data_IF_324265456753
#
_entry.id   IF_324265456753
#
_cell.length_a   1.000
_cell.length_b   1.000
_cell.length_c   1.000
_cell.angle_alpha   90.00
_cell.angle_beta   90.00
_cell.angle_gamma   90.00
#
_symmetry.space_group_name_H-M   'P 1'
#
loop_
_entity.id
_entity.type
_entity.pdbx_description
1 polymer ?
#
# COMPACT_ATOMS: atom_id res chain seq x y z
N UNK A 1 -63.09 -26.75 1.12
CA UNK A 1 -62.72 -26.74 2.66
C UNK A 1 -61.88 -26.00 2.66
N UNK A 2 -62.63 -24.94 4.00
CA UNK A 2 -62.32 -24.80 5.12
C UNK A 2 -60.76 -24.53 5.32
N UNK A 3 -60.03 -23.45 5.55
CA UNK A 3 -60.15 -22.02 6.73
C UNK A 3 -59.34 -22.68 8.48
N UNK A 4 -58.49 -22.12 8.29
CA UNK A 4 -57.97 -20.88 9.93
C UNK A 4 -56.97 -21.13 9.82
N UNK A 5 -56.01 -19.61 9.62
CA UNK A 5 -56.24 -18.60 10.62
C UNK A 5 -55.12 -19.02 12.12
N UNK A 6 -54.19 -18.08 12.48
CA UNK A 6 -54.26 -16.60 12.57
C UNK A 6 -53.01 -16.83 13.89
N UNK A 7 -52.61 -15.50 14.12
CA UNK A 7 -52.13 -14.87 15.55
C UNK A 7 -51.09 -15.17 16.14
N UNK A 8 -49.73 -14.45 16.59
CA UNK A 8 -49.23 -13.62 17.07
C UNK A 8 -48.32 -14.41 18.41
N UNK A 9 -47.06 -14.49 18.51
CA UNK A 9 -46.69 -13.93 19.44
C UNK A 9 -44.91 -13.48 19.96
N UNK A 10 -44.61 -12.36 19.67
CA UNK A 10 -43.14 -11.51 19.75
C UNK A 10 -42.07 -11.98 20.81
N UNK A 11 -40.85 -12.29 20.60
CA UNK A 11 -40.06 -11.89 21.87
C UNK A 11 -39.02 -13.10 21.70
N UNK A 12 -37.74 -12.29 21.41
CA UNK A 12 -36.07 -12.47 21.15
C UNK A 12 -35.69 -14.00 20.29
N UNK A 13 -34.87 -13.37 19.66
CA UNK A 13 -33.55 -13.50 19.41
C UNK A 13 -32.73 -12.77 18.07
N UNK A 14 -32.18 -11.50 19.02
CA UNK A 14 -31.09 -10.78 17.54
C UNK A 14 -29.87 -11.45 18.65
N UNK A 15 -29.22 -12.16 17.70
CA UNK A 15 -27.82 -12.02 17.66
C UNK A 15 -27.13 -13.01 16.69
N UNK A 16 -26.07 -13.32 16.08
CA UNK A 16 -25.01 -13.84 15.15
C UNK A 16 -25.73 -13.72 13.82
N UNK A 17 -25.26 -13.29 12.71
CA UNK A 17 -24.17 -13.32 11.60
C UNK A 17 -24.12 -12.28 11.06
N UNK A 18 -22.41 -11.95 11.10
CA UNK A 18 -22.21 -10.48 10.94
C UNK A 18 -22.02 -10.69 9.34
N UNK A 19 -22.99 -9.54 8.82
CA UNK A 19 -22.78 -8.67 7.14
C UNK A 19 -21.66 -8.22 7.13
N UNK A 20 -20.60 -8.70 6.46
CA UNK A 20 -19.83 -8.31 5.70
C UNK A 20 -20.09 -7.19 4.63
N UNK A 21 -20.64 -6.38 4.48
CA UNK A 21 -21.26 -5.25 3.50
C UNK A 21 -19.87 -4.95 2.37
N UNK A 22 -20.12 -5.12 1.18
CA UNK A 22 -18.62 -4.99 0.12
C UNK A 22 -19.70 -3.57 -0.14
N UNK A 23 -18.98 -2.27 -0.47
CA UNK A 23 -18.87 -1.06 -1.06
C UNK A 23 -18.55 -1.18 -2.15
N UNK A 24 -19.33 -0.82 -3.17
CA UNK A 24 -18.91 -1.08 -4.41
C UNK A 24 -18.89 0.67 -4.59
N UNK A 25 -17.59 1.50 -4.97
CA UNK A 25 -17.50 2.63 -5.78
C UNK A 25 -18.18 3.23 -7.06
N UNK A 26 -19.75 3.95 -6.71
CA UNK A 26 -20.19 4.02 -8.21
C UNK A 26 -19.60 5.87 -8.75
N UNK A 27 -18.62 6.12 -9.26
CA UNK A 27 -17.90 7.45 -10.01
C UNK A 27 -18.83 7.61 -10.67
N UNK A 28 -19.40 8.90 -10.43
CA UNK A 28 -20.13 9.98 -11.17
C UNK A 28 -19.56 10.79 -11.53
N UNK A 29 -19.37 11.30 -12.71
CA UNK A 29 -18.02 12.29 -13.21
C UNK A 29 -19.17 13.09 -14.47
N UNK A 30 -19.28 14.57 -14.19
CA UNK A 30 -19.40 15.58 -14.44
C UNK A 30 -18.83 15.72 -16.13
N UNK A 31 -18.68 15.63 -17.39
CA UNK A 31 -17.97 16.06 -18.52
C UNK A 31 -17.38 17.26 -18.62
N UNK A 32 -16.31 18.02 -18.59
CA UNK A 32 -15.98 19.26 -19.05
C UNK A 32 -15.65 19.07 -20.71
N UNK A 33 -16.64 20.41 -20.54
CA UNK A 33 -16.76 21.15 -22.50
C UNK A 33 -15.32 21.96 -22.86
N UNK A 34 -14.45 21.97 -23.22
CA UNK A 34 -13.70 22.62 -24.51
C UNK A 34 -13.98 23.94 -24.40
N UNK A 35 -13.76 24.97 -24.05
CA UNK A 35 -13.88 26.33 -24.35
C UNK A 35 -12.64 26.72 -24.61
N UNK A 36 -11.76 27.07 -25.99
CA UNK A 36 -10.32 28.00 -26.45
C UNK A 36 -10.84 29.05 -26.42
N UNK A 37 -9.94 29.73 -25.97
CA UNK A 37 -9.43 31.25 -26.31
C UNK A 37 -7.90 31.22 -26.36
N UNK A 38 -7.58 31.99 -27.41
CA UNK A 38 -5.88 32.12 -27.52
C UNK A 38 -5.41 33.45 -27.37
N UNK A 39 -4.63 34.47 -27.12
CA UNK A 39 -4.41 35.62 -27.05
C UNK A 39 -2.89 36.26 -26.87
N UNK A 40 -1.94 35.98 -27.55
CA UNK A 40 -0.98 36.67 -27.26
C UNK A 40 -0.06 37.23 -26.49
N UNK A 41 1.25 36.76 -26.78
CA UNK A 41 2.30 37.67 -26.29
C UNK A 41 2.71 39.10 -25.94
N UNK A 42 3.62 39.48 -25.26
CA UNK A 42 5.25 39.60 -25.59
C UNK A 42 5.83 40.09 -24.18
N UNK A 43 7.26 39.87 -23.93
CA UNK A 43 8.33 40.52 -23.40
C UNK A 43 8.36 41.80 -22.53
N UNK A 44 9.83 41.21 -22.10
CA UNK A 44 10.77 42.12 -21.21
C UNK A 44 10.32 42.09 -19.30
N UNK A 45 11.55 41.20 -18.78
CA UNK A 45 12.09 41.77 -17.97
C UNK A 45 13.17 42.93 -18.01
N UNK A 46 14.18 43.54 -16.42
CA UNK A 46 14.01 43.23 -15.43
C UNK A 46 14.06 44.30 -14.47
N UNK A 47 14.05 43.76 -13.04
CA UNK A 47 14.24 44.79 -12.07
C UNK A 47 13.77 44.92 -10.68
N UNK A 48 15.16 44.09 -10.41
CA UNK A 48 15.24 44.40 -8.38
C UNK A 48 16.30 45.44 -8.79
N UNK A 49 16.77 45.89 -7.30
CA UNK A 49 16.92 45.93 -6.00
C UNK A 49 15.67 47.00 -4.63
N UNK A 50 16.22 46.54 -3.76
CA UNK A 50 16.09 47.03 -2.38
C UNK A 50 14.74 47.17 -1.29
N UNK A 51 15.71 46.13 -0.70
CA UNK A 51 15.53 46.11 1.02
C UNK A 51 15.01 47.71 1.82
N UNK A 52 14.03 47.35 2.75
CA UNK A 52 14.28 47.64 4.16
C UNK A 52 13.25 48.07 4.34
N UNK A 53 13.62 47.11 6.22
CA UNK A 53 12.99 47.51 7.44
C UNK A 53 11.59 48.32 7.62
N UNK A 54 10.97 47.77 9.00
CA UNK A 54 10.67 48.57 10.08
C UNK A 54 9.44 49.43 9.88
N UNK A 55 7.67 48.75 10.25
CA UNK A 55 7.74 49.55 11.74
C UNK A 55 6.07 48.92 11.86
N UNK A 56 5.70 48.15 12.80
CA UNK A 56 4.72 48.01 13.64
C UNK A 56 4.28 49.46 13.78
N UNK A 57 2.72 49.40 14.20
CA UNK A 57 2.07 49.73 15.14
C UNK A 57 0.68 49.36 15.60
N UNK A 58 0.66 48.74 16.48
CA UNK A 58 -0.32 49.16 17.52
C UNK A 58 -1.95 48.40 16.90
N UNK A 59 -2.58 47.63 17.65
CA UNK A 59 -4.10 47.60 18.56
C UNK A 59 -5.02 48.72 18.22
N UNK A 60 -5.73 48.62 17.50
CA UNK A 60 -7.51 48.42 17.99
C UNK A 60 -8.32 47.45 17.89
N UNK A 61 -9.07 47.54 18.51
CA UNK A 61 -10.76 46.77 18.22
C UNK A 61 -11.51 47.41 19.38
N UNK A 62 -12.76 47.50 19.25
CA UNK A 62 -13.74 46.49 17.95
C UNK A 62 -14.17 47.60 17.16
N UNK A 63 -15.11 47.57 16.13
CA UNK A 63 -16.32 48.16 15.70
C UNK A 63 -17.52 46.93 15.98
N UNK A 64 -18.56 47.53 16.79
CA UNK A 64 -19.63 46.56 16.24
C UNK A 64 -20.80 46.80 15.20
N UNK A 65 -20.89 45.52 14.36
CA UNK A 65 -22.29 45.83 13.33
C UNK A 65 -22.68 44.87 13.50
N UNK A 66 -24.16 44.75 14.29
CA UNK A 66 -25.04 43.55 14.23
C UNK A 66 -25.72 43.40 13.03
N UNK A 67 -25.27 42.33 12.12
CA UNK A 67 -26.57 41.74 11.58
C UNK A 67 -26.83 40.63 11.47
N UNK A 68 -28.43 40.77 11.53
CA UNK A 68 -29.21 39.11 11.94
C UNK A 68 -28.68 37.81 11.14
N UNK A 69 -29.43 36.81 11.46
CA UNK A 69 -29.28 35.45 10.71
C UNK A 69 -30.08 35.67 9.98
N UNK A 70 -29.77 35.06 8.14
CA UNK A 70 -30.01 34.38 7.80
C UNK A 70 -29.83 33.05 7.27
N UNK A 71 -30.53 31.81 7.57
CA UNK A 71 -30.54 31.03 7.22
C UNK A 71 -30.13 30.43 5.60
N UNK A 72 -28.68 29.54 5.50
CA UNK A 72 -28.20 29.09 4.49
C UNK A 72 -26.74 28.12 5.09
N UNK A 73 -27.48 27.17 5.39
CA UNK A 73 -26.40 25.83 5.54
C UNK A 73 -25.84 25.67 3.94
N UNK A 74 -24.88 26.68 3.76
CA UNK A 74 -24.03 26.23 2.30
C UNK A 74 -23.06 24.96 3.21
N UNK A 75 -23.32 23.61 2.30
CA UNK A 75 -22.96 22.77 3.18
C UNK A 75 -21.44 22.68 3.25
N UNK A 76 -20.38 22.66 3.90
CA UNK A 76 -19.03 23.08 4.76
C UNK A 76 -18.11 22.20 3.76
N UNK A 77 -18.48 21.29 2.59
CA UNK A 77 -18.25 20.63 1.42
C UNK A 77 -17.47 21.66 0.67
N UNK A 78 -17.86 22.67 0.68
CA UNK A 78 -17.18 23.54 -0.58
C UNK A 78 -16.14 24.35 -0.20
N UNK A 79 -15.64 24.12 0.81
CA UNK A 79 -14.34 24.49 1.54
C UNK A 79 -12.81 23.37 1.11
N UNK A 80 -13.77 22.21 0.85
CA UNK A 80 -12.34 20.85 0.59
C UNK A 80 -12.41 20.78 -0.88
N UNK A 81 -12.76 21.59 -1.54
CA UNK A 81 -12.96 21.43 -2.95
C UNK A 81 -11.61 21.14 -3.83
N UNK A 82 -11.16 19.55 -4.18
CA UNK A 82 -10.17 19.50 -4.75
C UNK A 82 -8.88 18.68 -3.62
N UNK A 83 -9.84 18.32 -2.07
CA UNK A 83 -8.85 17.23 -1.64
C UNK A 83 -9.64 15.92 -1.53
N UNK A 84 -8.74 15.12 -1.39
CA UNK A 84 -8.55 13.64 -0.81
C UNK A 84 -9.55 13.76 0.17
N UNK A 85 -10.45 12.79 0.02
CA UNK A 85 -11.47 12.35 1.18
C UNK A 85 -11.23 11.01 1.87
N UNK A 86 -10.88 10.87 3.08
CA UNK A 86 -10.63 9.66 3.51
C UNK A 86 -11.82 9.04 4.51
N UNK A 87 -12.67 7.97 4.81
CA UNK A 87 -13.67 7.93 5.77
C UNK A 87 -12.65 6.94 7.16
N UNK A 88 -13.12 7.39 8.12
CA UNK A 88 -12.29 6.29 9.60
C UNK A 88 -13.48 6.23 10.11
N UNK A 89 -14.03 4.88 10.25
CA UNK A 89 -14.49 4.14 10.66
C UNK A 89 -14.24 4.00 12.63
N UNK A 90 -14.78 4.44 13.40
CA UNK A 90 -14.93 4.67 14.61
C UNK A 90 -15.30 3.87 15.45
N UNK A 91 -15.42 3.47 16.80
CA UNK A 91 -16.39 2.20 17.29
C UNK A 91 -17.52 3.49 17.70
N UNK A 92 -19.28 2.12 17.81
CA UNK A 92 -20.02 2.78 17.71
C UNK A 92 -20.67 3.34 16.04
N UNK A 93 -19.65 2.96 15.12
CA UNK A 93 -20.38 3.04 13.62
C UNK A 93 -20.27 4.84 13.82
N UNK A 94 -19.33 5.78 14.59
CA UNK A 94 -19.04 6.72 14.00
C UNK A 94 -18.13 7.06 13.43
N UNK A 95 -18.47 8.10 12.18
CA UNK A 95 -16.91 8.16 10.99
C UNK A 95 -16.37 9.50 10.87
N UNK A 96 -15.12 9.14 11.37
CA UNK A 96 -14.26 10.97 11.26
C UNK A 96 -14.13 11.09 9.50
N UNK A 97 -14.32 12.03 9.07
CA UNK A 97 -13.94 12.66 7.80
C UNK A 97 -12.82 12.64 7.68
N UNK A 98 -11.15 12.47 6.77
CA UNK A 98 -10.22 13.52 6.94
C UNK A 98 -9.97 13.84 5.62
N UNK A 99 -9.96 14.67 5.18
CA UNK A 99 -9.43 15.76 3.77
C UNK A 99 -7.68 15.86 4.16
N UNK A 100 -7.21 15.62 2.26
CA UNK A 100 -6.24 15.72 2.54
C UNK A 100 -5.63 16.42 1.19
N UNK A 101 -4.52 17.47 1.19
CA UNK A 101 -3.95 18.00 0.33
C UNK A 101 -2.49 17.58 0.16
N UNK A 102 -1.69 16.77 -0.69
CA UNK A 102 -0.51 16.67 -0.71
C UNK A 102 0.29 17.48 -2.01
N UNK A 103 1.07 18.25 -1.55
CA UNK A 103 2.03 19.07 -2.35
C UNK A 103 3.23 18.13 -2.90
N UNK A 104 3.73 18.20 -4.08
CA UNK A 104 4.96 18.17 -4.55
C UNK A 104 5.63 18.75 -4.95
N UNK A 105 7.08 18.66 -5.30
CA UNK A 105 7.86 19.53 -6.14
C UNK A 105 7.83 19.50 -7.35
N UNK A 106 8.46 19.92 -8.50
CA UNK A 106 8.92 19.79 -9.74
C UNK A 106 9.25 18.76 -10.77
N UNK A 107 9.91 17.95 -9.27
CA UNK A 107 10.84 16.60 -9.37
C UNK A 107 9.74 15.37 -8.43
N UNK A 108 8.45 15.33 -8.52
CA UNK A 108 7.40 14.74 -7.81
C UNK A 108 7.73 14.22 -6.51
N UNK A 109 9.16 14.83 -5.90
CA UNK A 109 9.21 14.49 -4.44
C UNK A 109 8.03 15.22 -3.16
N UNK A 110 8.00 15.01 -2.16
CA UNK A 110 7.07 15.25 -1.30
C UNK A 110 7.56 16.37 -0.36
N UNK A 111 6.57 17.29 -0.67
CA UNK A 111 7.40 18.84 -0.02
C UNK A 111 5.99 19.00 1.15
N UNK A 112 4.70 18.89 1.00
CA UNK A 112 3.99 19.36 2.51
C UNK A 112 2.86 18.45 2.28
N UNK A 113 1.75 17.73 3.29
CA UNK A 113 0.73 17.83 3.11
C UNK A 113 -0.35 18.17 4.09
N UNK A 114 -1.28 19.13 3.94
CA UNK A 114 -2.41 19.22 5.27
C UNK A 114 -3.71 18.84 5.22
N UNK A 115 -4.37 18.41 6.30
CA UNK A 115 -5.31 17.47 6.85
C UNK A 115 -5.73 18.42 7.63
N UNK A 116 -7.06 18.59 7.17
CA UNK A 116 -8.49 18.87 7.70
C UNK A 116 -9.10 17.69 8.22
N UNK A 117 -9.48 17.44 9.57
CA UNK A 117 -9.84 15.94 10.02
C UNK A 117 -11.24 16.52 11.05
N UNK A 118 -12.66 16.01 10.63
CA UNK A 118 -13.37 15.92 11.55
C UNK A 118 -13.80 15.03 12.38
N UNK A 119 -13.74 15.12 13.74
CA UNK A 119 -14.23 14.03 14.35
C UNK A 119 -16.01 13.09 14.00
N UNK A 120 -16.08 12.17 13.79
CA UNK A 120 -17.02 11.89 13.81
C UNK A 120 -18.32 11.95 14.53
N UNK A 121 -17.78 11.82 16.17
CA UNK A 121 -18.44 11.58 17.35
C UNK A 121 -19.43 13.01 17.26
N UNK A 122 -18.66 13.85 17.71
CA UNK A 122 -19.16 15.44 18.07
C UNK A 122 -18.89 16.35 17.19
N UNK A 123 -18.31 16.19 16.30
CA UNK A 123 -18.13 16.81 14.97
C UNK A 123 -16.99 17.80 15.26
N UNK A 124 -15.66 17.96 15.99
CA UNK A 124 -14.91 18.70 16.54
C UNK A 124 -13.57 18.51 15.20
N UNK A 125 -13.18 19.95 14.50
CA UNK A 125 -12.68 20.05 13.77
C UNK A 125 -11.11 20.58 14.11
N UNK A 126 -10.09 19.45 13.35
CA UNK A 126 -8.88 19.94 13.66
C UNK A 126 -7.94 20.22 12.09
N UNK A 127 -6.80 20.56 12.23
CA UNK A 127 -5.76 20.78 11.11
C UNK A 127 -4.91 19.70 11.45
N UNK A 128 -4.36 19.28 10.50
CA UNK A 128 -2.96 18.42 10.65
C UNK A 128 -2.01 19.05 9.48
N UNK A 129 -0.20 19.47 9.66
CA UNK A 129 0.32 19.54 8.60
C UNK A 129 1.73 18.65 8.74
N UNK A 130 2.01 17.77 7.85
CA UNK A 130 3.52 17.27 7.71
C UNK A 130 4.46 18.01 6.32
N UNK A 131 5.56 18.49 6.60
CA UNK A 131 6.26 18.95 6.02
C UNK A 131 7.68 18.02 6.17
N UNK A 132 8.21 18.37 4.61
CA UNK A 132 9.46 17.54 4.53
C UNK A 132 10.91 18.62 4.97
N UNK A 133 11.48 18.55 5.34
CA UNK A 133 12.70 19.13 5.14
C UNK A 133 14.04 18.07 4.24
N UNK A 134 14.39 18.52 2.95
CA UNK A 134 15.30 18.08 2.77
C UNK A 134 16.87 18.03 3.14
N UNK A 135 17.15 18.63 3.87
CA UNK A 135 18.24 19.33 4.11
C UNK A 135 19.02 18.61 5.34
N UNK A 136 17.85 18.46 6.33
CA UNK A 136 17.81 17.56 7.83
C UNK A 136 17.35 16.24 7.74
N UNK A 137 16.79 15.66 6.23
CA UNK A 137 15.99 14.12 6.05
C UNK A 137 14.99 14.46 7.36
N UNK A 138 14.07 15.18 7.54
CA UNK A 138 13.26 15.05 8.67
C UNK A 138 12.20 15.62 8.29
N UNK A 139 10.77 14.82 8.91
CA UNK A 139 9.29 15.65 8.98
C UNK A 139 9.03 16.18 9.87
N UNK A 140 8.52 17.46 9.98
CA UNK A 140 7.56 18.29 10.91
C UNK A 140 6.32 17.74 10.76
N UNK A 141 5.89 17.29 12.12
CA UNK A 141 4.25 17.23 12.14
C UNK A 141 3.61 18.19 12.69
N UNK A 142 2.73 18.61 12.56
CA UNK A 142 1.99 19.74 13.32
C UNK A 142 0.11 19.48 13.58
N UNK A 143 -0.28 19.72 14.63
CA UNK A 143 -1.78 19.64 14.84
C UNK A 143 -2.42 20.77 15.68
N UNK A 144 -2.92 21.44 15.02
CA UNK A 144 -4.03 22.81 15.22
C UNK A 144 -5.51 23.07 15.33
N UNK A 145 -6.02 23.34 16.78
CA UNK A 145 -7.30 23.10 16.80
C UNK A 145 -8.20 24.08 15.32
N UNK A 146 -9.46 24.24 15.22
CA UNK A 146 -10.01 25.00 14.56
C UNK A 146 -9.42 26.68 14.13
N UNK A 147 -9.14 26.83 15.64
CA UNK A 147 -8.78 28.44 15.66
C UNK A 147 -6.96 28.90 15.49
N UNK A 148 -6.39 28.05 14.98
CA UNK A 148 -5.20 28.06 14.59
C UNK A 148 -4.24 27.69 15.85
N UNK A 149 -4.39 27.41 17.17
CA UNK A 149 -3.63 27.03 18.06
C UNK A 149 -3.33 25.71 18.02
N UNK A 150 -1.52 25.87 17.98
CA UNK A 150 -1.19 24.26 18.28
C UNK A 150 -0.99 23.57 19.02
N UNK A 151 -1.99 22.20 19.11
CA UNK A 151 -2.14 21.06 19.84
C UNK A 151 -0.97 20.18 19.99
N UNK A 152 -0.35 20.24 19.35
CA UNK A 152 1.43 19.31 19.14
C UNK A 152 1.98 19.61 18.40
N UNK A 153 3.44 19.26 18.10
CA UNK A 153 4.30 19.77 17.48
C UNK A 153 5.49 18.48 17.78
N UNK A 154 5.30 17.69 16.58
CA UNK A 154 6.72 17.08 16.79
C UNK A 154 7.58 16.88 15.57
N UNK A 155 8.36 15.82 15.98
CA UNK A 155 9.67 15.95 14.40
C UNK A 155 10.15 14.27 14.78
N UNK A 156 9.78 13.90 13.43
CA UNK A 156 10.23 12.47 12.76
C UNK A 156 11.43 12.39 11.66
N UNK A 157 11.72 11.01 11.66
CA UNK A 157 12.50 10.73 10.30
C UNK A 157 11.85 9.47 9.74
N UNK A 158 11.75 9.04 8.16
CA UNK A 158 11.37 7.92 7.49
C UNK A 158 11.59 8.21 6.01
N UNK A 159 11.36 6.85 5.70
CA UNK A 159 11.52 6.82 4.69
C UNK A 159 10.86 7.52 3.35
N UNK A 160 9.47 7.02 3.92
CA UNK A 160 8.05 7.90 3.17
C UNK A 160 7.01 8.38 3.40
N UNK A 161 6.82 9.84 3.03
CA UNK A 161 5.48 10.36 4.02
C UNK A 161 4.33 9.36 4.36
N UNK A 162 4.19 8.68 3.46
CA UNK A 162 2.93 8.08 4.06
C UNK A 162 2.78 7.26 5.29
N UNK A 163 4.02 6.69 5.41
CA UNK A 163 4.87 6.14 6.75
C UNK A 163 4.17 6.53 8.12
N UNK A 164 4.76 8.31 8.24
CA UNK A 164 4.72 9.15 9.28
C UNK A 164 3.73 9.23 10.08
N UNK A 165 2.32 9.07 10.06
CA UNK A 165 1.68 8.80 10.79
C UNK A 165 0.29 8.32 10.32
N UNK A 166 -0.74 7.94 11.09
CA UNK A 166 -2.52 7.52 10.46
C UNK A 166 -3.04 8.29 11.62
N UNK A 167 -4.54 8.36 10.99
CA UNK A 167 -5.62 8.20 11.87
C UNK A 167 -6.14 7.07 11.81
N UNK A 168 -6.88 6.46 13.29
CA UNK A 168 -7.55 5.82 13.68
C UNK A 168 -8.21 5.97 15.13
N UNK A 169 -9.18 5.16 15.24
CA UNK A 169 -9.64 4.89 16.59
C UNK A 169 -9.14 3.48 17.20
N UNK A 170 -8.27 4.59 18.29
CA UNK A 170 -7.16 3.50 18.85
C UNK A 170 -7.59 2.65 19.88
N UNK A 171 -8.47 3.28 20.53
CA UNK A 171 -8.89 3.09 22.30
C UNK A 171 -9.98 2.65 21.99
N UNK A 172 -10.96 2.47 21.02
CA UNK A 172 -12.26 2.04 20.62
C UNK A 172 -13.36 3.21 21.20
N UNK A 173 -12.86 4.39 21.33
CA UNK A 173 -13.93 5.23 22.46
C UNK A 173 -14.69 5.88 21.48
N UNK A 174 -14.87 5.70 19.88
CA UNK A 174 -15.70 6.63 19.07
C UNK A 174 -14.60 8.17 18.33
N UNK A 175 -13.73 8.04 19.21
CA UNK A 175 -13.23 9.45 18.84
C UNK A 175 -11.75 9.02 17.86
N UNK A 176 -11.42 9.39 16.94
CA UNK A 176 -10.25 9.27 15.95
C UNK A 176 -8.84 9.97 17.07
N UNK A 177 -7.87 8.90 16.88
CA UNK A 177 -6.72 9.34 17.45
C UNK A 177 -5.17 9.22 16.71
N UNK A 178 -4.34 9.56 16.71
CA UNK A 178 -3.34 9.73 15.99
C UNK A 178 -1.93 8.38 16.07
N UNK A 179 -1.89 7.49 15.31
CA UNK A 179 -0.46 7.00 15.48
C UNK A 179 0.49 7.49 15.16
N UNK A 180 2.10 8.05 15.23
CA UNK A 180 2.86 8.85 14.54
C UNK A 180 4.29 7.64 14.53
N UNK A 181 4.79 7.76 13.64
CA UNK A 181 5.79 7.16 13.44
C UNK A 181 7.56 7.42 14.10
N UNK A 182 8.39 7.20 15.39
CA UNK A 182 9.36 8.28 15.60
C UNK A 182 10.40 7.91 15.65
N UNK A 183 10.84 6.50 15.35
CA UNK A 183 11.83 5.51 15.00
C UNK A 183 11.76 4.74 13.57
N UNK A 184 12.16 5.15 11.70
CA UNK A 184 11.80 4.04 11.28
C UNK A 184 13.01 2.56 11.66
N UNK A 185 12.74 1.19 11.86
CA UNK A 185 13.39 0.47 11.81
C UNK A 185 13.33 -0.72 9.80
N UNK A 186 14.06 -1.48 10.20
CA UNK A 186 14.06 -2.27 8.99
C UNK A 186 13.10 -3.73 8.85
N UNK A 187 12.77 -4.13 10.27
CA UNK A 187 12.03 -5.52 10.55
C UNK A 187 10.42 -4.65 11.53
N UNK A 188 10.96 -3.47 11.91
CA UNK A 188 10.36 -3.27 13.34
C UNK A 188 10.50 -1.17 12.86
N UNK A 189 9.11 -0.95 13.41
CA UNK A 189 9.33 0.88 13.88
C UNK A 189 8.71 0.75 15.28
N UNK A 190 9.71 2.02 15.82
CA UNK A 190 8.64 2.43 16.65
C UNK A 190 7.70 3.53 16.45
N UNK A 191 6.54 3.51 17.36
CA UNK A 191 5.71 5.12 17.27
C UNK A 191 5.12 5.34 18.25
N UNK A 192 4.46 6.60 18.43
CA UNK A 192 4.22 6.73 19.33
C UNK A 192 2.48 6.76 19.37
N UNK A 193 1.57 6.81 20.50
CA UNK A 193 0.42 6.71 20.14
C UNK A 193 -0.17 8.21 21.38
N UNK A 194 -1.40 8.50 20.59
CA UNK A 194 -1.77 10.27 20.93
C UNK A 194 -3.42 9.95 20.86
N UNK A 195 -3.97 9.98 21.85
CA UNK A 195 -5.52 9.93 22.09
C UNK A 195 -5.68 11.28 22.19
N UNK A 196 -7.67 11.45 21.49
CA UNK A 196 -8.07 12.74 21.88
C UNK A 196 -8.61 12.76 23.21
N UNK A 197 -8.44 13.41 23.91
CA UNK A 197 -9.77 13.97 24.87
C UNK A 197 -10.07 14.71 24.55
N UNK A 198 -11.85 14.03 24.74
CA UNK A 198 -13.00 15.13 24.06
C UNK A 198 -12.88 15.86 25.29
N UNK A 199 -12.47 16.31 26.56
CA UNK A 199 -12.61 17.01 27.90
C UNK A 199 -11.77 17.88 27.76
N UNK A 200 -10.52 17.64 27.65
CA UNK A 200 -9.60 18.62 27.01
C UNK A 200 -9.69 19.57 25.95
N UNK A 201 -10.17 19.09 24.86
CA UNK A 201 -10.26 19.06 23.71
C UNK A 201 -8.68 19.39 22.80
N UNK A 202 -8.28 18.35 22.86
CA UNK A 202 -6.74 18.35 22.97
C UNK A 202 -6.26 16.49 22.48
N UNK A 203 -5.17 16.57 21.95
CA UNK A 203 -4.54 15.14 21.82
C UNK A 203 -3.56 15.11 22.97
N UNK A 204 -4.01 13.36 23.95
CA UNK A 204 -2.52 13.66 25.06
C UNK A 204 -1.86 12.37 24.29
N UNK A 205 -0.61 12.40 24.60
CA UNK A 205 0.33 10.96 24.53
C UNK A 205 0.07 9.72 25.27
N UNK A 206 -0.48 8.63 24.92
CA UNK A 206 -0.59 7.44 25.56
C UNK A 206 0.94 7.18 26.28
N UNK A 207 0.61 6.40 27.87
CA UNK A 207 1.37 6.12 28.37
C UNK A 207 1.84 4.30 28.59
N UNK A 208 3.27 3.98 27.94
CA UNK A 208 3.29 2.85 27.99
C UNK A 208 5.02 2.83 28.98
N UNK A 209 4.89 1.82 29.33
CA UNK A 209 6.08 1.52 30.31
C UNK A 209 7.51 1.25 29.24
N UNK A 210 6.59 0.34 28.24
CA UNK A 210 7.57 -0.30 27.59
C UNK A 210 7.57 0.38 26.07
N UNK A 211 8.66 0.81 25.01
CA UNK A 211 8.42 1.42 23.82
C UNK A 211 8.04 0.29 22.85
N UNK A 212 6.76 0.55 22.07
CA UNK A 212 6.01 0.24 21.21
C UNK A 212 6.74 0.22 19.57
N UNK A 213 7.86 -0.78 19.43
CA UNK A 213 8.37 -1.30 18.58
C UNK A 213 7.86 -2.56 18.08
N UNK A 214 6.73 -2.16 16.34
CA UNK A 214 6.40 -3.34 16.02
C UNK A 214 6.24 -3.27 14.50
N UNK A 215 6.08 -4.34 14.03
CA UNK A 215 5.93 -4.38 12.44
C UNK A 215 4.54 -3.78 12.00
N UNK A 216 3.20 -4.88 12.88
CA UNK A 216 1.81 -4.78 12.06
C UNK A 216 1.03 -4.39 13.62
N UNK A 217 0.00 -3.85 14.01
CA UNK A 217 -0.87 -3.68 14.98
C UNK A 217 -2.06 -3.85 14.20
N UNK A 218 -2.97 -4.67 15.00
CA UNK A 218 -4.36 -4.87 15.24
C UNK A 218 -5.24 -4.36 16.48
N UNK A 219 -6.25 -3.56 16.21
CA UNK A 219 -6.84 -2.67 16.73
C UNK A 219 -7.88 -3.72 17.08
N UNK A 220 -8.65 -4.15 18.89
CA UNK A 220 -9.49 -5.21 18.66
C UNK A 220 -10.43 -4.08 20.29
N UNK A 221 -11.55 -4.86 20.24
CA UNK A 221 -12.30 -4.12 21.12
C UNK A 221 -12.33 -3.68 22.91
N UNK A 222 -11.12 -5.06 22.98
CA UNK A 222 -10.74 -5.50 24.21
C UNK A 222 -9.27 -5.93 24.42
N UNK A 223 -8.67 -5.42 23.44
CA UNK A 223 -7.01 -5.39 23.45
C UNK A 223 -6.66 -4.90 22.10
N UNK A 224 -5.05 -4.03 22.32
CA UNK A 224 -4.37 -3.72 21.35
C UNK A 224 -3.48 -5.10 20.55
N UNK A 225 -3.18 -5.67 19.94
CA UNK A 225 -2.24 -6.39 19.48
C UNK A 225 -1.39 -5.89 18.49
N UNK A 226 -0.53 -6.21 18.88
CA UNK A 226 1.17 -5.72 18.39
C UNK A 226 2.35 -6.80 18.11
N UNK A 227 2.38 -7.00 16.65
CA UNK A 227 3.20 -7.98 16.04
C UNK A 227 4.93 -7.25 15.92
N UNK A 228 5.82 -7.63 16.82
CA UNK A 228 7.07 -7.39 16.48
C UNK A 228 8.27 -8.61 16.38
N UNK A 229 8.67 -8.34 15.13
CA UNK A 229 10.06 -9.18 14.03
C UNK A 229 11.01 -9.70 14.54
N UNK A 230 11.53 -10.42 15.08
CA UNK A 230 12.62 -10.85 15.26
C UNK A 230 13.50 -11.26 14.33
N UNK A 231 12.80 -12.31 13.38
CA UNK A 231 13.49 -12.42 12.25
C UNK A 231 12.71 -12.84 10.89
N UNK A 232 12.46 -12.94 9.74
CA UNK A 232 11.96 -13.13 8.72
C UNK A 232 10.34 -14.54 8.90
N UNK A 233 10.84 -15.03 9.73
CA UNK A 233 10.03 -16.69 9.91
C UNK A 233 9.88 -16.37 12.08
N UNK A 234 10.13 -15.16 12.36
CA UNK A 234 9.60 -15.69 13.93
C UNK A 234 9.15 -14.22 14.65
N UNK A 235 8.87 -13.64 15.84
CA UNK A 235 8.98 -13.26 16.42
C UNK A 235 8.41 -12.74 17.60
N UNK A 236 7.23 -11.77 18.28
CA UNK A 236 6.29 -11.93 19.79
C UNK A 236 5.06 -10.69 19.23
N UNK A 237 4.17 -11.59 19.25
CA UNK A 237 2.74 -10.96 19.72
C UNK A 237 2.87 -10.49 21.11
N UNK A 238 2.65 -9.54 21.21
CA UNK A 238 2.14 -8.61 22.18
C UNK A 238 0.93 -8.28 22.77
N UNK A 239 -0.08 -8.64 23.57
CA UNK A 239 -1.34 -8.42 23.66
C UNK A 239 -1.46 -6.66 24.57
N UNK A 240 -1.86 -5.63 24.63
CA UNK A 240 -2.20 -4.94 25.28
C UNK A 240 -3.61 -4.07 25.98
N UNK A 241 -3.73 -3.67 27.03
CA UNK A 241 -4.98 -2.94 27.09
C UNK A 241 -4.94 -2.11 27.84
N UNK A 242 -5.69 -1.01 27.02
CA UNK A 242 -5.91 0.42 27.77
C UNK A 242 -6.59 0.55 29.18
N UNK A 243 -5.98 1.45 29.95
CA UNK A 243 -6.54 1.57 31.16
C UNK A 243 -6.54 2.99 31.48
N UNK A 244 -7.59 3.98 31.01
CA UNK A 244 -7.62 5.66 30.41
C UNK A 244 -6.50 5.59 29.55
N UNK A 245 -5.80 6.46 29.96
CA UNK A 245 -4.81 6.70 28.90
C UNK A 245 -3.33 5.93 28.58
N UNK A 246 -3.20 4.94 29.62
CA UNK A 246 -2.25 4.02 30.29
C UNK A 246 -2.82 2.58 29.28
N UNK A 247 -1.35 2.56 28.65
CA UNK A 247 -1.00 1.07 28.18
C UNK A 247 -0.54 0.17 28.71
N UNK A 248 -1.23 -1.34 29.28
CA UNK A 248 -0.88 -2.06 29.94
C UNK A 248 -0.78 -3.42 28.93
N UNK A 249 0.82 -3.87 29.47
CA UNK A 249 1.11 -5.05 28.67
C UNK A 249 0.10 -5.90 29.70
N UNK A 250 -0.35 -7.50 28.78
CA UNK A 250 -1.50 -8.37 29.59
C UNK A 250 -0.69 -10.02 28.72
N UNK A 251 -0.61 -9.53 28.01
CA UNK A 251 0.70 -10.87 27.09
C UNK A 251 1.57 -10.78 26.41
N UNK A 252 2.85 -11.85 26.34
CA UNK A 252 3.25 -11.35 25.30
C UNK A 252 3.71 -13.22 24.73
N UNK A 253 3.99 -13.34 23.51
CA UNK A 253 3.99 -15.04 23.40
C UNK A 253 5.09 -14.52 21.96
N UNK A 254 5.71 -15.81 21.62
CA UNK A 254 6.89 -15.94 20.70
C UNK A 254 5.89 -16.98 19.47
N UNK A 255 6.14 -16.06 18.45
CA UNK A 255 5.35 -16.96 17.28
C UNK A 255 6.59 -17.47 16.27
N UNK A 256 6.53 -18.44 15.72
CA UNK A 256 7.53 -19.43 14.27
C UNK A 256 6.56 -19.52 13.45
N UNK A 257 6.83 -19.29 12.41
CA UNK A 257 5.95 -19.80 10.77
C UNK A 257 5.99 -21.06 11.39
N UNK A 258 6.95 -21.97 11.95
CA UNK A 258 6.77 -23.43 11.46
C UNK A 258 5.90 -23.85 12.83
N UNK A 259 5.61 -23.07 13.64
CA UNK A 259 4.70 -23.32 14.81
C UNK A 259 3.02 -23.87 14.10
N UNK A 260 2.73 -23.60 13.31
CA UNK A 260 1.59 -23.26 12.41
C UNK A 260 1.09 -24.89 12.25
N UNK A 261 2.13 -25.61 12.22
CA UNK A 261 1.94 -27.33 11.23
C UNK A 261 1.95 -28.30 12.74
N UNK A 262 1.74 -28.08 14.06
CA UNK A 262 1.90 -28.85 15.15
C UNK A 262 0.20 -29.39 15.99
N UNK A 263 -0.59 -28.48 15.43
CA UNK A 263 -1.67 -28.70 15.77
C UNK A 263 -2.57 -27.93 16.30
N UNK A 264 -3.57 -28.33 14.74
CA UNK A 264 -5.27 -27.71 15.08
C UNK A 264 -5.88 -28.90 13.53
N UNK A 265 -6.38 -30.20 14.45
CA UNK A 265 -7.94 -30.67 13.76
C UNK A 265 -8.28 -29.96 12.60
N UNK A 266 -8.95 -30.90 11.53
CA UNK A 266 -9.06 -30.25 10.20
C UNK A 266 -10.51 -29.91 10.78
N UNK A 267 -10.82 -28.10 10.56
CA UNK A 267 -12.16 -27.41 10.24
C UNK A 267 -11.91 -26.37 9.12
N UNK A 268 -12.57 -26.90 7.59
CA UNK A 268 -11.94 -26.89 6.41
C UNK A 268 -12.79 -24.94 6.08
N UNK A 269 -13.34 -24.31 6.95
CA UNK A 269 -13.90 -23.16 6.98
C UNK A 269 -13.66 -21.93 7.99
N UNK A 270 -12.16 -21.47 7.79
CA UNK A 270 -11.71 -20.16 8.18
C UNK A 270 -10.71 -19.44 7.50
N UNK A 271 -11.35 -18.43 6.22
CA UNK A 271 -10.68 -17.31 5.92
C UNK A 271 -9.44 -16.81 6.58
N UNK A 272 -8.19 -16.56 5.93
CA UNK A 272 -7.12 -15.77 6.28
C UNK A 272 -7.21 -14.79 5.54
N UNK A 273 -7.96 -13.22 7.19
CA UNK A 273 -7.75 -12.16 6.66
C UNK A 273 -6.80 -11.19 7.28
N UNK A 274 -5.68 -11.51 6.38
CA UNK A 274 -3.83 -10.56 7.15
C UNK A 274 -4.21 -9.47 6.31
N UNK A 275 -4.38 -8.14 6.83
CA UNK A 275 -4.90 -6.68 5.93
C UNK A 275 -3.52 -6.40 5.78
N UNK A 276 -3.03 -6.33 4.44
CA UNK A 276 -2.04 -5.86 4.12
C UNK A 276 -3.09 -5.26 3.17
N UNK A 277 -2.70 -3.52 3.32
CA UNK A 277 -3.42 -1.97 2.41
C UNK A 277 -4.04 -2.74 1.50
N UNK A 278 -5.11 -3.11 1.57
CA UNK A 278 -6.07 -3.26 0.03
C UNK A 278 -5.30 -4.68 -1.28
N UNK A 279 -4.50 -5.54 -0.72
CA UNK A 279 -4.27 -6.71 -1.79
C UNK A 279 -5.09 -8.00 -1.27
N UNK A 280 -6.21 -7.64 -1.32
CA UNK A 280 -6.98 -9.36 -0.96
C UNK A 280 -6.66 -10.04 -2.12
N UNK A 281 -5.87 -11.09 -1.78
CA UNK A 281 -5.78 -12.10 -3.34
C UNK A 281 -4.22 -13.25 -2.71
N UNK A 282 -4.35 -14.60 -3.09
CA UNK A 282 -3.25 -15.26 -3.02
C UNK A 282 -2.09 -14.87 -2.78
N UNK A 283 -1.02 -15.50 -2.49
CA UNK A 283 0.58 -15.02 -2.56
C UNK A 283 1.10 -16.44 -2.66
N UNK A 284 2.48 -16.44 -3.59
CA UNK A 284 3.18 -17.48 -3.80
C UNK A 284 4.61 -17.67 -3.14
N UNK A 285 4.69 -18.57 -3.11
CA UNK A 285 5.54 -19.02 -1.99
C UNK A 285 6.91 -19.84 -3.32
N UNK A 286 7.91 -20.31 -2.75
CA UNK A 286 8.95 -20.70 -3.52
C UNK A 286 8.66 -21.77 -3.59
N UNK A 287 7.77 -22.84 -3.41
CA UNK A 287 7.37 -24.04 -4.14
C UNK A 287 6.63 -24.28 -5.12
N UNK A 288 5.24 -23.16 -5.21
CA UNK A 288 4.69 -22.46 -5.34
C UNK A 288 4.94 -22.47 -7.25
N UNK A 289 6.47 -21.96 -7.42
CA UNK A 289 6.84 -21.45 -8.67
C UNK A 289 7.66 -22.56 -9.51
N UNK A 290 7.83 -23.47 -8.75
CA UNK A 290 8.54 -24.81 -9.42
C UNK A 290 7.92 -24.92 -11.14
N UNK A 291 8.66 -25.22 -12.16
CA UNK A 291 7.86 -25.89 -13.22
C UNK A 291 8.05 -27.51 -13.27
N UNK A 292 6.48 -27.81 -13.43
CA UNK A 292 6.89 -29.11 -13.88
C UNK A 292 7.55 -29.92 -12.58
N UNK A 293 7.18 -29.47 -10.91
CA UNK A 293 7.86 -30.12 -9.76
C UNK A 293 9.66 -29.89 -10.05
N UNK A 294 10.25 -28.81 -10.97
CA UNK A 294 11.69 -28.40 -10.58
C UNK A 294 11.60 -27.09 -10.88
N UNK A 295 12.56 -27.12 -9.50
CA UNK A 295 13.12 -25.73 -9.09
C UNK A 295 13.52 -25.33 -10.30
N UNK A 296 13.66 -23.80 -10.57
CA UNK A 296 13.65 -22.63 -11.41
C UNK A 296 14.36 -21.81 -11.03
N UNK A 297 13.62 -20.97 -10.02
CA UNK A 297 14.76 -19.66 -9.54
C UNK A 297 15.82 -20.12 -8.64
N UNK A 298 16.74 -19.58 -9.01
CA UNK A 298 18.61 -19.12 -8.09
C UNK A 298 18.84 -20.26 -8.37
N UNK A 299 18.68 -21.44 -9.35
CA UNK A 299 19.62 -22.72 -9.89
C UNK A 299 20.88 -21.93 -10.01
N UNK A 300 22.08 -22.72 -10.25
CA UNK A 300 23.07 -22.23 -11.42
C UNK A 300 22.50 -23.23 -12.82
N UNK A 301 23.78 -22.45 -13.70
CA UNK A 301 23.47 -22.86 -14.96
C UNK A 301 23.55 -24.31 -15.26
N UNK A 302 24.74 -24.61 -14.80
CA UNK A 302 24.91 -26.13 -14.35
C UNK A 302 23.68 -26.79 -14.12
N UNK A 303 23.21 -26.38 -13.05
CA UNK A 303 21.62 -27.41 -12.68
C UNK A 303 20.48 -27.19 -13.69
N UNK A 304 20.12 -25.62 -14.17
CA UNK A 304 19.37 -26.04 -14.87
C UNK A 304 19.51 -27.10 -16.04
N UNK A 305 20.55 -26.75 -16.93
CA UNK A 305 21.07 -28.06 -18.15
C UNK A 305 20.66 -29.56 -17.44
N UNK A 306 21.10 -29.76 -16.13
CA UNK A 306 20.91 -31.04 -15.70
C UNK A 306 19.14 -31.68 -15.49
N UNK A 307 18.60 -30.01 -15.08
CA UNK A 307 16.80 -30.20 -15.00
C UNK A 307 16.10 -30.32 -16.06
N UNK A 308 16.39 -29.77 -17.08
CA UNK A 308 15.99 -29.34 -18.27
C UNK A 308 16.33 -29.68 -19.17
N UNK A 309 17.98 -30.27 -19.74
CA UNK A 309 18.29 -30.28 -20.59
C UNK A 309 19.04 -29.10 -21.45
N UNK A 310 19.36 -29.32 -22.84
CA UNK A 310 19.67 -28.49 -23.28
C UNK A 310 18.67 -27.17 -24.02
N UNK A 311 18.46 -26.13 -23.79
CA UNK A 311 17.50 -24.85 -24.29
C UNK A 311 17.69 -24.77 -26.10
N UNK A 312 16.67 -25.00 -26.28
CA UNK A 312 16.06 -25.05 -27.75
C UNK A 312 16.65 -23.87 -28.22
N UNK A 313 16.58 -22.83 -27.86
CA UNK A 313 17.12 -22.01 -28.59
C UNK A 313 18.24 -20.85 -27.65
N UNK A 314 19.16 -20.21 -27.69
CA UNK A 314 19.63 -18.84 -26.58
C UNK A 314 19.91 -17.74 -26.97
N UNK A 315 19.34 -16.79 -26.54
CA UNK A 315 19.21 -15.25 -26.67
C UNK A 315 20.50 -14.38 -25.87
N UNK A 316 20.97 -13.37 -26.59
CA UNK A 316 21.78 -12.59 -25.64
C UNK A 316 20.99 -10.77 -25.93
N UNK A 317 20.93 -10.62 -24.67
CA UNK A 317 20.35 -8.97 -24.52
C UNK A 317 21.17 -8.36 -24.02
N UNK A 318 21.55 -7.09 -24.93
CA UNK A 318 22.44 -5.85 -23.74
C UNK A 318 21.15 -5.07 -23.38
N UNK A 319 21.09 -5.02 -22.50
CA UNK A 319 20.44 -3.85 -21.77
C UNK A 319 20.82 -2.53 -20.90
N UNK A 320 20.03 -1.35 -20.69
CA UNK A 320 20.82 -0.74 -19.80
C UNK A 320 19.59 -0.56 -18.95
N UNK A 321 20.37 -0.90 -17.50
CA UNK A 321 19.21 -1.05 -16.45
C UNK A 321 18.80 0.44 -16.42
N UNK A 322 17.54 0.41 -15.52
CA UNK A 322 16.70 1.94 -15.09
C UNK A 322 17.86 2.57 -14.27
N UNK A 323 18.70 1.94 -13.69
CA UNK A 323 19.33 2.62 -12.54
C UNK A 323 20.66 3.53 -13.22
N UNK A 324 21.34 3.05 -14.01
CA UNK A 324 22.94 3.34 -14.40
C UNK A 324 22.77 4.14 -15.29
N UNK A 325 23.64 4.78 -15.88
CA UNK A 325 24.43 5.98 -16.64
C UNK A 325 24.17 5.66 -18.05
N UNK A 326 23.94 6.66 -19.02
CA UNK A 326 23.53 6.06 -20.44
C UNK A 326 24.63 5.33 -21.05
N UNK A 327 25.76 5.09 -20.76
CA UNK A 327 26.81 4.61 -20.82
C UNK A 327 27.09 2.87 -20.49
N UNK A 328 26.31 2.80 -19.44
CA UNK A 328 26.62 1.45 -18.32
C UNK A 328 25.29 0.46 -19.42
N UNK A 329 25.71 -0.74 -19.28
CA UNK A 329 24.92 -1.79 -20.32
C UNK A 329 25.53 -3.26 -19.37
N UNK A 330 24.59 -4.12 -19.45
CA UNK A 330 24.45 -5.09 -18.77
C UNK A 330 24.27 -6.18 -19.77
N UNK A 331 24.68 -7.50 -19.83
CA UNK A 331 24.30 -8.57 -20.87
C UNK A 331 23.34 -9.88 -19.62
N UNK A 332 22.49 -10.08 -20.46
CA UNK A 332 21.01 -10.83 -20.21
C UNK A 332 21.57 -12.07 -20.71
N UNK A 333 21.54 -13.64 -20.40
CA UNK A 333 21.26 -14.54 -21.26
C UNK A 333 20.27 -15.25 -21.00
N UNK A 334 19.76 -15.63 -22.25
CA UNK A 334 18.19 -15.94 -22.01
C UNK A 334 18.26 -17.26 -22.60
N UNK A 335 17.58 -18.29 -21.89
CA UNK A 335 17.84 -20.03 -22.27
C UNK A 335 16.39 -19.93 -22.82
N UNK A 336 15.81 -20.60 -23.63
CA UNK A 336 14.25 -20.98 -24.12
C UNK A 336 14.50 -22.29 -24.52
N UNK A 337 13.60 -22.44 -23.43
CA UNK A 337 12.54 -23.87 -23.65
C UNK A 337 10.87 -24.15 -23.96
N UNK A 338 11.02 -25.13 -24.19
CA UNK A 338 9.41 -25.78 -24.83
C UNK A 338 8.38 -25.23 -23.33
N UNK A 339 7.86 -23.98 -23.56
CA UNK A 339 6.86 -23.79 -22.69
C UNK A 339 7.47 -22.21 -22.09
N UNK A 340 8.71 -22.52 -21.60
CA UNK A 340 9.34 -21.32 -20.92
C UNK A 340 10.75 -21.00 -21.38
N UNK A 341 11.01 -19.33 -20.62
CA UNK A 341 12.81 -18.78 -21.30
C UNK A 341 13.05 -18.52 -19.37
N UNK A 342 13.89 -18.67 -19.50
CA UNK A 342 14.61 -18.07 -17.87
C UNK A 342 15.85 -17.37 -18.39
N UNK A 343 16.21 -16.58 -17.73
CA UNK A 343 17.18 -15.27 -17.67
C UNK A 343 18.20 -15.52 -17.06
N UNK A 344 19.72 -15.27 -17.27
CA UNK A 344 20.62 -15.45 -16.36
C UNK A 344 21.70 -14.17 -16.43
N UNK A 345 21.81 -13.53 -15.49
CA UNK A 345 23.01 -12.58 -15.51
C UNK A 345 23.99 -13.01 -16.07
N UNK A 346 24.88 -12.25 -17.02
CA UNK A 346 26.57 -12.50 -17.53
C UNK A 346 27.61 -11.10 -17.20
N UNK A 347 26.83 -10.46 -16.32
CA UNK A 347 28.13 -9.18 -16.40
C UNK A 347 27.75 -8.28 -17.35
N UNK A 348 28.83 -7.16 -17.41
CA UNK A 348 29.44 -6.18 -18.03
C UNK A 348 29.95 -6.77 -19.69
N UNK A 349 29.90 -7.93 -19.93
CA UNK A 349 30.81 -8.31 -21.45
C UNK A 349 29.79 -9.37 -21.75
N UNK A 350 30.32 -9.69 -22.91
CA UNK A 350 29.56 -10.62 -24.01
C UNK A 350 29.68 -11.85 -23.70
N UNK A 351 29.33 -12.99 -23.30
CA UNK A 351 29.51 -14.46 -23.02
C UNK A 351 29.10 -14.86 -22.77
N UNK A 352 28.92 -16.56 -22.97
CA UNK A 352 27.70 -17.61 -22.16
C UNK A 352 28.21 -17.68 -20.93
N UNK A 353 27.20 -18.02 -20.18
CA UNK A 353 26.92 -18.37 -18.82
C UNK A 353 28.20 -19.28 -18.33
N UNK A 354 28.83 -19.09 -17.16
CA UNK A 354 29.70 -19.46 -16.29
C UNK A 354 28.66 -20.45 -15.78
N UNK A 355 29.05 -21.85 -15.24
CA UNK A 355 28.24 -23.20 -14.58
C UNK A 355 27.57 -22.30 -13.35
N UNK A 356 28.35 -21.54 -12.28
CA UNK A 356 27.90 -20.74 -11.18
C UNK A 356 26.81 -19.90 -11.17
N UNK A 357 26.75 -19.20 -12.81
CA UNK A 357 25.96 -18.13 -12.83
C UNK A 357 24.28 -19.01 -12.77
N UNK A 358 23.20 -17.67 -12.07
CA UNK A 358 22.17 -18.23 -11.95
C UNK A 358 21.24 -18.16 -12.46
N UNK A 359 19.80 -18.59 -12.08
CA UNK A 359 18.48 -18.02 -12.68
C UNK A 359 18.04 -16.85 -11.72
N UNK A 360 17.87 -15.94 -12.42
CA UNK A 360 17.56 -14.32 -11.72
C UNK A 360 15.52 -14.05 -12.21
N UNK A 361 15.22 -14.96 -12.76
CA UNK A 361 13.92 -14.46 -13.42
C UNK A 361 13.39 -15.17 -14.78
N UNK A 362 12.20 -15.71 -15.01
CA UNK A 362 11.52 -16.74 -16.04
C UNK A 362 10.50 -16.36 -16.27
N UNK A 363 10.11 -16.44 -17.98
CA UNK A 363 8.59 -16.07 -18.18
C UNK A 363 8.10 -18.05 -19.02
N UNK A 364 6.93 -17.86 -18.67
CA UNK A 364 6.22 -19.03 -18.50
C UNK A 364 5.47 -18.48 -20.47
N UNK A 365 5.63 -19.05 -21.68
CA UNK A 365 4.92 -18.96 -22.45
C UNK A 365 4.15 -20.11 -23.43
N UNK A 366 3.87 -21.18 -22.53
CA UNK A 366 3.21 -22.29 -23.16
C UNK A 366 2.62 -22.88 -22.36
N UNK A 367 1.14 -23.24 -22.24
CA UNK A 367 0.23 -24.05 -21.46
C UNK A 367 1.01 -25.60 -20.99
N UNK A 368 1.98 -25.90 -21.52
CA UNK A 368 3.12 -27.24 -21.25
C UNK A 368 3.58 -27.02 -19.94
N UNK A 369 4.01 -26.04 -19.93
CA UNK A 369 4.89 -25.49 -18.46
C UNK A 369 3.97 -24.90 -18.04
N UNK A 370 3.44 -25.62 -16.81
CA UNK A 370 3.03 -25.13 -15.73
C UNK A 370 3.37 -24.91 -14.08
N UNK A 371 3.37 -23.80 -13.39
CA UNK A 371 3.61 -23.59 -12.09
C UNK A 371 2.75 -24.72 -11.49
N UNK A 372 4.12 -25.37 -9.96
CA UNK A 372 2.84 -26.35 -9.10
C UNK A 372 1.90 -25.75 -8.68
N UNK A 373 1.73 -24.69 -8.34
CA UNK A 373 0.47 -23.87 -7.58
C UNK A 373 -0.63 -23.83 -8.74
N UNK A 374 -0.45 -25.30 -9.54
CA UNK A 374 -1.73 -24.80 -11.17
C UNK A 374 -1.94 -23.30 -11.87
N UNK A 375 -1.34 -22.58 -11.22
CA UNK A 375 -1.17 -21.18 -11.99
C UNK A 375 -0.62 -21.70 -13.77
N UNK A 376 -1.43 -21.81 -14.79
CA UNK A 376 -0.84 -22.00 -16.28
C UNK A 376 -1.21 -20.83 -16.82
N UNK A 377 -0.29 -20.97 -18.64
CA UNK A 377 -1.21 -20.43 -19.75
C UNK A 377 -2.72 -20.80 -20.15
N UNK A 378 -3.56 -19.70 -20.64
CA UNK A 378 -4.99 -19.90 -20.91
C UNK A 378 -5.96 -20.46 -19.45
N UNK A 379 -5.34 -19.97 -18.66
CA UNK A 379 -6.53 -19.58 -17.40
C UNK A 379 -6.88 -18.47 -17.86
N UNK A 380 -8.73 -18.01 -17.32
CA UNK A 380 -9.02 -16.71 -17.45
C UNK A 380 -9.97 -16.25 -16.35
N UNK A 381 -10.04 -14.99 -16.34
CA UNK A 381 -10.13 -13.93 -15.57
C UNK A 381 -11.18 -14.69 -14.16
N UNK A 382 -11.86 -15.17 -14.86
CA UNK A 382 -13.00 -16.05 -14.13
C UNK A 382 -12.50 -17.20 -12.93
N UNK A 383 -11.54 -17.76 -13.30
CA UNK A 383 -11.00 -18.63 -12.95
C UNK A 383 -9.76 -18.31 -11.71
N UNK A 384 -9.04 -17.19 -11.99
CA UNK A 384 -8.13 -16.50 -11.21
C UNK A 384 -8.96 -16.18 -10.06
N UNK A 385 -9.84 -15.19 -10.30
CA UNK A 385 -10.61 -14.72 -8.96
C UNK A 385 -10.99 -16.01 -7.93
N UNK A 386 -11.48 -16.83 -8.57
CA UNK A 386 -12.02 -18.34 -8.08
C UNK A 386 -11.06 -19.14 -7.34
N UNK A 387 -10.04 -19.32 -8.15
CA UNK A 387 -9.10 -20.24 -7.34
C UNK A 387 -7.87 -19.49 -6.55
N UNK A 388 -7.52 -18.20 -6.68
CA UNK A 388 -6.43 -17.59 -6.18
C UNK A 388 -6.99 -15.87 -5.78
N UNK A 389 -8.56 -15.41 -6.08
CA UNK A 389 -8.76 -14.40 -5.47
C UNK A 389 -7.98 -13.41 -6.55
N UNK A 390 -7.79 -13.50 -7.29
CA UNK A 390 -7.32 -12.39 -8.45
C UNK A 390 -8.36 -11.76 -8.89
N UNK A 391 -8.66 -10.56 -8.61
CA UNK A 391 -9.70 -9.65 -9.40
C UNK A 391 -9.58 -8.08 -9.89
N UNK A 392 -8.02 -8.05 -9.30
CA UNK A 392 -7.53 -6.80 -9.82
C UNK A 392 -6.38 -6.82 -11.27
N UNK A 393 -7.05 -5.86 -11.82
CA UNK A 393 -6.32 -6.03 -13.59
C UNK A 393 -6.14 -4.68 -14.09
N UNK A 394 -4.57 -4.48 -14.40
CA UNK A 394 -4.29 -3.00 -14.84
C UNK A 394 -4.64 -3.16 -16.48
N UNK A 395 -4.82 -1.82 -16.84
CA UNK A 395 -4.46 -1.58 -18.26
C UNK A 395 -2.81 -0.92 -18.08
N UNK A 396 -2.23 -1.56 -19.17
CA UNK A 396 -0.75 -0.80 -19.20
C UNK A 396 -0.47 0.93 -19.46
N UNK A 397 -1.83 0.97 -20.25
CA UNK A 397 -1.53 2.39 -20.53
C UNK A 397 -1.91 3.55 -20.09
N UNK A 398 -3.24 3.16 -18.44
CA UNK A 398 -3.64 3.89 -17.76
C UNK A 398 -2.50 5.04 -17.00
N UNK A 399 -3.37 5.61 -15.85
CA UNK A 399 -2.58 6.43 -15.36
C UNK A 399 -1.69 5.56 -14.04
N UNK A 400 -0.82 5.94 -13.41
CA UNK A 400 0.13 5.59 -12.87
C UNK A 400 -0.80 5.50 -11.21
N UNK A 401 -0.11 3.65 -11.07
CA UNK A 401 -0.99 3.35 -9.27
C UNK A 401 0.50 2.37 -9.16
N UNK A 402 0.33 2.25 -7.89
CA UNK A 402 1.88 1.56 -6.98
C UNK A 402 1.45 0.31 -7.94
N UNK A 403 0.42 -0.54 -8.01
CA UNK A 403 0.63 -2.06 -8.41
C UNK A 403 1.02 -1.72 -10.38
N UNK A 404 0.49 -0.74 -11.11
CA UNK A 404 1.55 -0.55 -12.00
C UNK A 404 1.98 -0.37 -12.67
N UNK A 405 3.30 0.58 -11.38
CA UNK A 405 4.34 0.87 -11.57
C UNK A 405 4.77 -0.03 -11.48
N UNK A 406 4.86 -1.18 -10.40
CA UNK A 406 5.82 -2.03 -10.10
C UNK A 406 5.70 -3.52 -11.14
N UNK A 407 4.18 -3.49 -12.08
CA UNK A 407 4.00 -3.83 -13.16
C UNK A 407 4.74 -3.66 -14.14
N UNK A 408 5.09 -2.54 -14.75
CA UNK A 408 5.93 -1.99 -14.99
C UNK A 408 7.22 -2.06 -15.30
N UNK A 409 7.78 -1.91 -13.95
CA UNK A 409 9.09 -2.18 -13.67
C UNK A 409 9.53 -3.65 -13.70
N UNK A 410 8.75 -4.75 -13.73
CA UNK A 410 8.49 -6.12 -13.72
C UNK A 410 9.32 -6.36 -15.13
N UNK A 411 7.99 -5.54 -16.10
CA UNK A 411 8.61 -5.73 -17.43
C UNK A 411 9.44 -4.95 -18.51
N UNK A 412 9.67 -3.93 -17.85
CA UNK A 412 10.64 -3.10 -18.23
C UNK A 412 12.04 -3.26 -17.97
N UNK A 413 12.57 -3.78 -16.70
CA UNK A 413 13.50 -3.95 -16.05
C UNK A 413 14.56 -5.27 -17.26
N UNK A 414 15.25 -5.32 -17.46
CA UNK A 414 16.37 -6.63 -17.54
C UNK A 414 15.46 -7.37 -18.88
N UNK A 415 14.67 -6.34 -19.83
CA UNK A 415 14.41 -6.83 -21.68
C UNK A 415 14.42 -5.67 -22.63
N UNK A 416 15.19 -6.07 -23.69
CA UNK A 416 14.84 -5.00 -24.68
C UNK A 416 13.60 -3.88 -24.49
N UNK A 417 13.72 -2.99 -24.79
CA UNK A 417 12.44 -1.45 -24.88
C UNK A 417 11.28 -2.82 -26.43
N UNK A 418 10.10 -2.74 -25.61
CA UNK A 418 9.02 -2.92 -26.24
C UNK A 418 9.31 -4.90 -26.51
N UNK A 419 9.53 -5.37 -25.46
CA UNK A 419 9.48 -7.14 -25.79
C UNK A 419 8.30 -7.44 -24.98
N UNK A 420 7.79 -6.61 -24.27
CA UNK A 420 6.17 -6.77 -23.77
C UNK A 420 4.85 -6.17 -24.83
N UNK A 421 5.67 -5.36 -26.09
CA UNK A 421 4.92 -4.37 -26.01
C UNK A 421 3.02 -4.99 -26.77
N UNK A 422 2.98 -5.98 -26.88
CA UNK A 422 2.01 -6.53 -27.64
C UNK A 422 0.45 -6.88 -26.18
N UNK A 423 1.08 -6.68 -24.94
CA UNK A 423 0.21 -6.34 -24.07
C UNK A 423 -0.96 -5.87 -23.93
N UNK A 424 -2.02 -5.45 -23.60
CA UNK A 424 -2.44 -4.19 -22.98
C UNK A 424 -2.90 -4.33 -21.42
N UNK A 425 -3.32 -5.80 -21.22
CA UNK A 425 -3.74 -6.05 -19.87
C UNK A 425 -3.14 -6.95 -19.03
N UNK A 426 -2.92 -6.34 -17.32
CA UNK A 426 -1.84 -7.30 -16.58
C UNK A 426 -2.38 -7.51 -15.45
N UNK A 427 -1.84 -8.35 -14.60
CA UNK A 427 -2.23 -8.58 -13.36
C UNK A 427 -0.79 -8.80 -12.08
N UNK A 428 -0.87 -8.48 -10.81
CA UNK A 428 0.37 -8.64 -10.09
C UNK A 428 -0.24 -9.64 -9.15
N UNK A 429 0.71 -10.51 -8.69
CA UNK A 429 1.04 -11.39 -7.96
C UNK A 429 2.11 -10.90 -6.83
N UNK A 430 1.56 -10.92 -5.78
CA UNK A 430 3.32 -10.51 -5.06
C UNK A 430 3.44 -12.35 -4.23
N UNK A 431 5.22 -12.28 -3.90
CA UNK A 431 4.56 -13.54 -3.06
C UNK A 431 4.47 -13.47 -2.05
N UNK A 432 4.50 -14.57 -0.95
CA UNK A 432 4.32 -14.52 0.56
C UNK A 432 5.67 -14.17 1.16
N UNK A 433 5.88 -12.72 2.09
CA UNK A 433 7.26 -12.46 1.93
C UNK A 433 8.02 -13.22 3.31
N UNK A 434 7.26 -14.22 4.04
CA UNK A 434 7.69 -15.31 4.89
C UNK A 434 7.99 -16.59 4.55
N UNK A 435 7.90 -16.68 2.94
CA UNK A 435 7.95 -18.02 1.95
C UNK A 435 9.60 -17.46 1.24
N UNK A 436 10.52 -16.94 1.14
CA UNK A 436 11.48 -16.42 0.15
C UNK A 436 12.66 -16.00 1.70
N UNK A 437 13.77 -16.58 1.71
CA UNK A 437 14.95 -15.81 2.53
C UNK A 437 15.63 -14.62 2.35
N UNK A 438 14.97 -14.22 0.77
CA UNK A 438 16.32 -12.98 0.68
C UNK A 438 14.75 -11.59 0.69
N UNK A 439 15.11 -10.40 1.31
CA UNK A 439 14.41 -9.20 1.88
C UNK A 439 13.87 -8.80 0.50
N UNK A 440 14.56 -9.05 -1.02
CA UNK A 440 13.44 -8.37 -2.35
C UNK A 440 12.47 -8.68 -2.45
N UNK A 441 11.33 -8.20 -2.96
CA UNK A 441 10.46 -8.00 -3.24
C UNK A 441 9.84 -9.19 -4.16
N UNK A 442 9.14 -9.70 -4.60
CA UNK A 442 9.33 -11.01 -5.70
C UNK A 442 7.54 -10.71 -6.70
N UNK A 443 7.46 -10.83 -7.30
CA UNK A 443 6.01 -10.37 -8.29
C UNK A 443 5.97 -12.07 -9.44
N UNK A 444 4.62 -11.89 -9.56
CA UNK A 444 4.28 -13.02 -10.88
C UNK A 444 3.56 -11.77 -11.74
N UNK A 445 3.83 -11.14 -12.35
CA UNK A 445 3.17 -10.62 -13.57
C UNK A 445 2.70 -11.43 -14.55
N UNK A 446 0.88 -11.40 -14.32
CA UNK A 446 0.14 -12.19 -15.37
C UNK A 446 -0.27 -11.32 -16.68
N UNK A 447 0.42 -11.50 -17.94
CA UNK A 447 -0.40 -10.76 -19.45
C UNK A 447 -1.44 -11.56 -19.68
N UNK A 448 -2.01 -10.73 -20.00
CA UNK A 448 -3.77 -11.04 -20.79
C UNK A 448 -3.57 -11.14 -22.66
N UNK A 449 -4.15 -11.82 -23.06
CA UNK A 449 -5.06 -12.27 -24.67
C UNK A 449 -6.21 -10.94 -24.50
N UNK A 450 -6.33 -10.30 -25.17
CA UNK A 450 -7.41 -9.11 -24.43
C UNK A 450 -9.08 -10.01 -25.37
N UNK A 451 -8.47 -10.74 -26.72
CA UNK A 451 -9.65 -11.17 -26.85
C UNK A 451 -10.58 -12.63 -26.51
N UNK A 452 -9.16 -13.28 -25.14
CA UNK A 452 -9.91 -14.27 -25.03
C UNK A 452 -9.86 -14.30 -23.26
N UNK A 453 -9.65 -13.03 -22.79
CA UNK A 453 -9.33 -12.51 -21.66
C UNK A 453 -8.86 -13.95 -20.81
N UNK A 454 -7.72 -14.12 -21.11
CA UNK A 454 -7.11 -15.27 -20.61
C UNK A 454 -5.75 -14.80 -20.49
N UNK A 455 -4.85 -15.42 -19.55
CA UNK A 455 -3.68 -15.57 -19.36
C UNK A 455 -2.84 -15.99 -20.56
N UNK A 456 -2.01 -14.78 -21.29
CA UNK A 456 -1.02 -15.60 -22.42
C UNK A 456 0.43 -15.88 -22.05
N UNK A 457 1.04 -14.93 -20.86
CA UNK A 457 2.34 -14.83 -20.39
C UNK A 457 2.07 -15.13 -18.86
N UNK A 458 2.89 -15.27 -18.10
CA UNK A 458 3.60 -15.30 -16.82
C UNK A 458 4.79 -14.70 -16.50
N UNK A 459 5.12 -14.00 -16.18
CA UNK A 459 6.55 -13.23 -15.76
C UNK A 459 6.53 -13.41 -14.14
N UNK A 460 8.37 -13.94 -14.04
CA UNK A 460 8.15 -13.87 -12.56
C UNK A 460 9.62 -12.42 -12.44
N UNK A 461 9.49 -11.57 -11.78
CA UNK A 461 10.42 -10.71 -11.56
C UNK A 461 10.10 -9.74 -9.52
N UNK A 462 11.33 -8.86 -9.59
CA UNK A 462 11.28 -7.94 -8.99
C UNK A 462 10.88 -6.34 -8.93
N UNK A 463 9.74 -6.40 -8.25
CA UNK A 463 9.16 -5.15 -8.76
C UNK A 463 9.79 -3.71 -8.09
N UNK A 464 10.43 -4.01 -7.60
CA UNK A 464 11.29 -2.49 -6.41
C UNK A 464 12.79 -2.21 -7.26
N UNK A 465 12.52 -1.15 -7.41
CA UNK A 465 13.68 -0.77 -7.97
C UNK A 465 15.32 -0.59 -7.10
N UNK A 466 16.19 -1.25 -7.65
CA UNK A 466 17.52 -1.08 -6.74
C UNK A 466 17.71 0.27 -6.85
#
# INVERSE_FOLDING_TARGET
>A
MRKNALVILVVLIFLLTGCTISINNERDTPGITNGNISGAADDNAPGSPTDTTLQDPTESTPDESAGSPDGSAGSDEALYDGMDKVKIECADSFITDVYSSIIMDEKDNFKEAKYSIIQGKDGTKYTAELRYDSKDYIYYFKVHDESGKNLMSLTTSASYYGDVFEVLDLNMDGYADIKLLTAEGTMNCVYDFFLWDAAAQKFTKAVCDEELLFAEMEVHEDHLQLWGRNSGSSGVITKYKWEGNKLLKISEEEYHADDADAGADTDPDAGADADTGGISGWRFTKDDIKINGKTILGISYEQLLQAFGQPVETKTYKINPPTAGPDYFEYIYVCVYNGFECEIYIGDDEKTPEPADSVFRFDITSPDARLDCELYIGIDTDELDLRYGINKFYRLNEAESYDLNNIKHVLESYKPEGYYSGYEKAAIVYHDFNSFEEPLAKALVLLFDDDTDSVERIVFGYPTAN
#
